data_IF_933255494338
#
_entry.id   IF_933255494338
#
_cell.length_a   1.000
_cell.length_b   1.000
_cell.length_c   1.000
_cell.angle_alpha   90.00
_cell.angle_beta   90.00
_cell.angle_gamma   90.00
#
_symmetry.space_group_name_H-M   'P 1'
#
loop_
_entity.id
_entity.type
_entity.pdbx_description
1 polymer ?
#
# COMPACT_ATOMS: atom_id res chain seq x y z
N UNK A 1 3.83 -3.43 3.93
CA UNK A 1 3.90 -2.21 3.55
C UNK A 1 4.67 -2.35 1.99
N UNK A 2 3.97 -1.52 1.18
CA UNK A 2 4.37 -1.61 -0.31
C UNK A 2 5.24 -0.20 -0.49
N UNK A 3 6.23 -0.24 -1.05
CA UNK A 3 6.92 1.17 -1.43
C UNK A 3 7.28 1.72 -3.21
N UNK A 4 7.09 2.58 -3.63
CA UNK A 4 7.05 2.42 -4.92
C UNK A 4 7.95 4.52 -4.73
N UNK A 5 8.89 4.51 -5.80
CA UNK A 5 9.36 5.78 -5.98
C UNK A 5 9.98 6.06 -7.65
N UNK A 6 8.84 7.04 -8.03
CA UNK A 6 9.15 7.59 -9.27
C UNK A 6 9.69 8.95 -9.62
N UNK A 7 10.26 9.09 -8.15
CA UNK A 7 11.41 10.78 -8.34
C UNK A 7 12.63 10.22 -8.41
N UNK A 8 13.10 9.11 -9.29
CA UNK A 8 14.75 8.54 -9.28
C UNK A 8 15.34 9.34 -9.96
N UNK A 9 16.33 10.16 -10.12
CA UNK A 9 17.02 10.87 -11.23
C UNK A 9 17.43 9.57 -12.16
N UNK A 10 17.63 10.19 -13.24
CA UNK A 10 17.64 9.43 -14.82
C UNK A 10 16.88 8.00 -14.61
N UNK A 11 15.85 7.40 -14.07
CA UNK A 11 14.99 6.76 -14.53
C UNK A 11 14.42 6.65 -16.14
N UNK A 12 15.06 5.32 -16.68
CA UNK A 12 14.68 5.27 -17.81
C UNK A 12 13.35 4.99 -18.60
N UNK A 13 12.55 5.27 -17.54
CA UNK A 13 10.90 5.53 -17.96
C UNK A 13 10.14 6.38 -16.80
N UNK A 14 10.33 7.60 -16.76
CA UNK A 14 9.98 8.01 -15.35
C UNK A 14 8.50 8.15 -15.29
N UNK A 15 7.71 8.11 -16.22
CA UNK A 15 6.45 8.15 -16.66
C UNK A 15 5.68 6.54 -16.21
N UNK A 16 6.77 5.54 -16.32
CA UNK A 16 5.82 3.97 -16.33
C UNK A 16 5.06 4.30 -14.71
N UNK A 17 5.57 4.64 -14.01
CA UNK A 17 4.57 4.37 -12.71
C UNK A 17 3.72 5.53 -13.13
N UNK A 18 3.43 6.45 -13.27
CA UNK A 18 2.37 7.73 -14.10
C UNK A 18 1.25 7.06 -14.60
N UNK A 19 1.74 6.16 -15.12
CA UNK A 19 0.73 5.70 -16.46
C UNK A 19 0.12 4.31 -15.92
N UNK A 20 1.07 3.44 -15.40
CA UNK A 20 0.21 2.60 -14.24
C UNK A 20 -0.46 2.73 -12.93
N UNK A 21 -0.68 3.66 -12.53
CA UNK A 21 -1.48 4.20 -11.78
C UNK A 21 -2.91 4.47 -11.95
N UNK A 22 -2.65 4.68 -13.32
CA UNK A 22 -4.55 5.34 -14.16
C UNK A 22 -4.83 3.50 -14.66
N UNK A 23 -4.68 2.93 -14.82
CA UNK A 23 -4.76 1.64 -14.98
C UNK A 23 -5.65 0.80 -13.57
N UNK A 24 -6.49 -0.05 -14.18
CA UNK A 24 -7.23 -0.65 -13.21
C UNK A 24 -6.81 -2.19 -12.91
N UNK A 25 -5.45 -2.63 -13.52
CA UNK A 25 -4.50 -3.67 -12.98
C UNK A 25 -3.78 -3.05 -12.30
N UNK A 26 -3.05 -2.10 -12.30
CA UNK A 26 -2.69 -1.34 -10.84
C UNK A 26 -2.87 -1.54 -9.42
N UNK A 27 -4.33 -1.18 -9.41
CA UNK A 27 -5.00 -1.45 -8.16
C UNK A 27 -5.39 -2.85 -7.75
N UNK A 28 -5.59 -3.41 -8.90
CA UNK A 28 -5.86 -5.07 -8.75
C UNK A 28 -3.93 -5.62 -8.16
N UNK A 29 -2.97 -5.41 -8.48
CA UNK A 29 -1.99 -5.43 -8.54
C UNK A 29 -1.73 -5.48 -7.10
N UNK A 30 -1.66 -4.35 -6.74
CA UNK A 30 -1.28 -4.14 -5.10
C UNK A 30 -2.46 -4.15 -4.70
N UNK A 31 -3.89 -5.09 -4.52
CA UNK A 31 -4.17 -5.64 -3.74
C UNK A 31 -3.86 -7.40 -3.43
N UNK A 32 -3.80 -7.77 -4.70
CA UNK A 32 -3.36 -9.19 -4.92
C UNK A 32 -1.74 -9.43 -3.96
N UNK A 33 -0.84 -8.55 -3.79
CA UNK A 33 0.21 -8.07 -2.71
C UNK A 33 -0.49 -8.83 -1.35
N UNK A 34 -1.50 -8.05 -1.19
CA UNK A 34 -1.81 -7.96 0.29
C UNK A 34 -2.70 -9.44 0.45
N UNK A 35 -3.03 -10.18 -0.19
CA UNK A 35 -3.57 -11.41 -0.47
C UNK A 35 -2.55 -12.70 -0.34
N UNK A 36 -1.12 -12.19 -0.63
CA UNK A 36 -0.29 -13.23 -0.82
C UNK A 36 0.18 -13.03 0.37
N UNK A 37 1.00 -11.71 0.65
CA UNK A 37 1.41 -11.83 2.29
C UNK A 37 0.55 -11.88 3.04
N UNK A 38 -0.85 -11.91 3.28
CA UNK A 38 -2.04 -12.71 4.51
C UNK A 38 -1.60 -13.92 4.65
N UNK A 39 -2.23 -14.59 3.25
CA UNK A 39 -1.31 -16.07 3.57
C UNK A 39 -0.06 -16.68 4.00
N UNK A 40 0.41 -15.99 3.67
CA UNK A 40 2.39 -15.87 4.24
C UNK A 40 2.36 -15.30 5.70
N UNK A 41 1.68 -14.51 5.98
CA UNK A 41 1.80 -14.12 7.98
C UNK A 41 1.01 -15.13 8.49
N UNK A 42 -0.49 -15.50 7.78
CA UNK A 42 -1.57 -16.60 8.61
C UNK A 42 -0.81 -18.13 8.86
N UNK A 43 0.14 -18.44 7.92
CA UNK A 43 0.74 -19.82 8.02
C UNK A 43 2.01 -19.70 8.83
N UNK A 44 2.79 -18.54 8.89
CA UNK A 44 4.07 -18.34 9.48
C UNK A 44 4.27 -18.21 10.60
N UNK A 45 3.31 -16.70 10.96
CA UNK A 45 3.39 -16.54 12.48
C UNK A 45 1.79 -16.80 12.92
N UNK A 46 1.90 -17.13 14.55
CA UNK A 46 0.77 -17.04 15.05
C UNK A 46 0.20 -15.87 14.97
N UNK A 47 -0.07 -15.08 14.25
CA UNK A 47 -0.49 -13.86 14.26
C UNK A 47 -2.38 -13.22 14.31
N UNK A 48 -3.47 -14.67 15.00
CA UNK A 48 -4.03 -15.20 15.68
C UNK A 48 -4.33 -13.51 16.38
N UNK A 49 -5.54 -12.77 16.18
CA UNK A 49 -5.81 -11.04 16.99
C UNK A 49 -4.72 -10.61 16.59
N UNK A 50 -3.92 -10.06 15.65
CA UNK A 50 -2.93 -8.94 15.45
C UNK A 50 -3.71 -7.96 14.38
N UNK A 51 -3.75 -6.84 14.65
CA UNK A 51 -4.13 -5.72 13.79
C UNK A 51 -3.45 -6.12 12.67
N UNK A 52 -4.30 -5.73 11.54
CA UNK A 52 -3.73 -6.05 10.27
C UNK A 52 -3.89 -5.17 9.24
N UNK A 53 -2.52 -3.77 9.32
CA UNK A 53 -2.47 -2.66 8.66
C UNK A 53 -1.65 -3.14 7.51
N UNK A 54 -2.41 -2.13 6.07
CA UNK A 54 -1.83 -2.19 4.65
C UNK A 54 -1.02 -0.90 4.70
N UNK A 55 0.05 -0.63 4.48
CA UNK A 55 0.34 0.58 3.89
C UNK A 55 0.47 0.64 2.40
N UNK A 56 0.45 1.36 1.40
CA UNK A 56 0.95 1.41 0.38
C UNK A 56 1.79 3.14 0.06
N UNK A 57 3.09 2.79 0.56
CA UNK A 57 4.32 4.26 0.25
C UNK A 57 4.42 4.54 -1.03
N UNK A 58 4.09 5.63 -1.67
CA UNK A 58 4.19 6.68 -2.97
C UNK A 58 4.92 7.92 -2.52
N UNK A 59 6.36 8.10 -3.22
CA UNK A 59 6.84 9.18 -3.81
C UNK A 59 6.70 9.28 -5.49
N UNK A 60 5.97 10.40 -5.63
CA UNK A 60 5.85 10.73 -6.66
C UNK A 60 5.52 12.76 -6.85
N UNK A 61 6.06 13.05 -8.11
CA UNK A 61 6.25 14.27 -7.87
C UNK A 61 5.29 15.07 -8.69
N UNK A 62 3.79 13.94 -8.64
CA UNK A 62 2.59 14.28 -9.17
C UNK A 62 1.32 13.54 -8.38
N UNK A 63 1.79 13.01 -7.59
CA UNK A 63 1.36 12.16 -6.54
C UNK A 63 0.67 12.86 -4.87
N UNK A 64 -0.06 14.43 -5.17
CA UNK A 64 -0.13 14.95 -4.25
C UNK A 64 -1.97 14.48 -3.52
N UNK A 65 -2.25 15.15 -2.46
CA UNK A 65 -3.09 14.32 -1.50
C UNK A 65 -4.43 13.97 -2.33
N UNK A 66 -4.91 14.44 -3.19
CA UNK A 66 -5.95 14.09 -4.14
C UNK A 66 -5.83 12.67 -4.41
N UNK A 67 -4.64 12.66 -5.27
CA UNK A 67 -4.12 11.39 -6.27
C UNK A 67 -4.26 10.33 -5.27
N UNK A 68 -3.51 10.35 -4.46
CA UNK A 68 -3.24 9.66 -2.67
C UNK A 68 -4.76 8.93 -2.82
N UNK A 69 -5.23 9.60 -2.36
CA UNK A 69 -6.65 9.52 -1.75
C UNK A 69 -7.99 8.70 -2.75
N UNK A 70 -7.65 9.26 -4.00
CA UNK A 70 -7.86 8.32 -5.20
C UNK A 70 -7.81 6.97 -5.03
N UNK A 71 -6.73 6.82 -5.09
CA UNK A 71 -5.27 5.50 -5.16
C UNK A 71 -5.78 4.58 -3.80
N UNK A 72 -6.29 5.50 -2.86
CA UNK A 72 -6.67 4.84 -1.87
C UNK A 72 -8.47 4.06 -2.06
N UNK A 73 -8.81 4.96 -2.46
CA UNK A 73 -10.07 4.38 -2.82
C UNK A 73 -10.98 3.82 -3.77
N UNK A 74 -9.49 3.19 -5.01
CA UNK A 74 -9.43 2.41 -5.73
C UNK A 74 -8.94 1.17 -5.31
N UNK A 75 -8.41 1.17 -4.87
CA UNK A 75 -7.23 -0.08 -3.93
C UNK A 75 -8.03 -0.72 -2.91
N UNK A 76 -8.70 0.23 -2.16
CA UNK A 76 -9.42 -0.40 -0.93
C UNK A 76 -10.31 -0.90 -1.21
N UNK A 77 -11.34 -0.98 -2.97
CA UNK A 77 -12.58 -1.46 -3.48
C UNK A 77 -12.38 -2.94 -3.46
N UNK A 78 -11.08 -3.30 -3.47
CA UNK A 78 -10.25 -4.69 -3.73
C UNK A 78 -9.53 -5.50 -2.96
N UNK A 79 -9.81 -4.91 -1.68
CA UNK A 79 -9.29 -5.65 -0.01
C UNK A 79 -10.30 -6.06 -0.03
N UNK A 80 -10.06 -6.66 0.88
CA UNK A 80 -11.45 -7.65 1.65
C UNK A 80 -12.58 -6.88 2.62
N UNK A 81 -12.44 -5.56 3.00
CA UNK A 81 -13.20 -4.38 3.85
C UNK A 81 -14.72 -4.91 3.19
N UNK A 82 -15.11 -5.29 2.10
CA UNK A 82 -16.89 -5.52 1.75
C UNK A 82 -17.34 -7.33 2.06
N UNK A 83 -15.95 -8.06 1.88
CA UNK A 83 -15.96 -9.49 2.27
C UNK A 83 -16.36 -9.41 3.42
N UNK A 84 -15.38 -8.95 4.72
CA UNK A 84 -15.52 -8.84 6.15
C UNK A 84 -16.44 -8.88 6.86
N UNK A 85 -17.37 -7.50 6.08
CA UNK A 85 -18.56 -7.02 6.45
C UNK A 85 -19.62 -7.93 6.30
N UNK A 86 -19.63 -8.71 5.28
CA UNK A 86 -20.46 -9.06 4.69
C UNK A 86 -20.62 -10.63 5.31
N UNK A 87 -19.68 -11.43 5.64
CA UNK A 87 -19.61 -12.87 6.64
C UNK A 87 -19.82 -12.33 7.87
N UNK A 88 -20.75 -13.11 8.57
CA UNK A 88 -21.42 -13.56 9.68
C UNK A 88 -19.99 -14.69 10.45
N UNK A 89 -19.58 -14.25 12.09
CA UNK A 89 -19.17 -15.41 12.57
C UNK A 89 -17.74 -15.53 11.72
N UNK A 90 -16.70 -14.16 11.59
CA UNK A 90 -15.08 -14.10 11.51
C UNK A 90 -14.87 -13.97 12.97
N UNK A 91 -13.62 -14.79 13.41
CA UNK A 91 -12.95 -14.75 14.54
C UNK A 91 -11.71 -13.30 14.42
N UNK A 92 -11.53 -13.61 13.14
CA UNK A 92 -10.39 -11.99 13.19
C UNK A 92 -11.03 -11.04 11.91
N UNK A 93 -10.87 -10.12 12.10
CA UNK A 93 -10.18 -9.28 10.60
C UNK A 93 -9.20 -10.17 9.76
N UNK A 94 -10.23 -9.89 8.70
CA UNK A 94 -9.17 -10.26 7.02
C UNK A 94 -7.75 -9.10 7.11
N UNK A 95 -8.60 -7.37 7.18
CA UNK A 95 -7.95 -6.17 7.25
C UNK A 95 -8.63 -5.27 8.51
N UNK A 96 -7.29 -4.20 8.71
CA UNK A 96 -8.11 -3.72 9.61
C UNK A 96 -7.77 -2.20 9.31
N UNK A 97 -6.52 -1.89 8.18
CA UNK A 97 -6.61 -0.80 8.02
C UNK A 97 -6.03 -0.78 6.35
N UNK A 98 -6.42 0.17 5.60
CA UNK A 98 -5.32 0.64 4.10
C UNK A 98 -4.93 1.72 4.25
N UNK A 99 -4.02 2.45 3.90
CA UNK A 99 -3.39 3.88 3.66
C UNK A 99 -2.66 3.71 2.40
N UNK A 100 -2.65 5.02 1.90
CA UNK A 100 -1.80 5.03 0.70
C UNK A 100 -0.87 6.71 1.34
N UNK A 101 0.10 6.57 1.67
CA UNK A 101 1.16 7.91 2.42
C UNK A 101 2.40 8.13 1.23
N UNK A 102 2.34 9.17 1.90
CA UNK A 102 4.17 9.71 1.15
C UNK A 102 4.89 9.30 2.24
N UNK A 103 6.33 9.23 2.32
CA UNK A 103 7.72 9.15 3.07
C UNK A 103 7.40 9.86 4.18
N UNK A 104 7.15 10.85 4.54
CA UNK A 104 7.29 12.24 5.49
C UNK A 104 6.00 11.32 6.44
N UNK A 105 5.02 11.19 6.29
CA UNK A 105 3.02 10.62 6.67
C UNK A 105 4.01 9.59 7.15
N UNK A 106 4.83 8.54 6.33
CA UNK A 106 5.08 7.43 7.35
C UNK A 106 6.38 7.54 8.17
N UNK A 107 7.21 8.68 8.10
CA UNK A 107 8.12 8.33 9.10
C UNK A 107 7.69 9.15 10.12
N UNK A 108 6.46 10.38 10.26
CA UNK A 108 6.02 10.67 11.19
C UNK A 108 5.12 9.48 11.83
N UNK A 109 4.18 8.70 11.17
CA UNK A 109 3.58 7.80 11.90
C UNK A 109 4.48 6.59 12.35
N UNK A 110 5.73 6.36 11.48
CA UNK A 110 6.19 4.70 12.20
C UNK A 110 7.82 5.45 12.56
N UNK A 111 8.40 6.18 13.25
CA UNK A 111 9.54 6.65 13.58
C UNK A 111 11.11 5.79 14.01
N UNK A 112 10.48 4.67 14.26
CA UNK A 112 11.18 3.44 14.55
C UNK A 112 11.53 2.91 13.21
N UNK A 113 10.74 2.91 11.86
CA UNK A 113 10.42 2.43 10.95
C UNK A 113 10.32 3.50 9.64
N UNK A 114 11.62 4.07 10.19
CA UNK A 114 11.92 5.54 9.11
C UNK A 114 12.98 4.71 8.08
N UNK A 115 12.42 5.72 6.53
CA UNK A 115 13.24 4.98 5.54
C UNK A 115 13.69 6.45 4.46
N UNK A 116 14.75 6.47 3.70
CA UNK A 116 14.94 7.68 2.80
C UNK A 116 14.20 7.46 1.55
N UNK A 117 14.38 8.11 0.78
CA UNK A 117 14.11 8.15 -0.46
C UNK A 117 15.01 7.84 -1.44
N UNK A 118 15.53 6.92 -2.35
CA UNK A 118 15.82 6.64 -3.37
C UNK A 118 16.41 7.91 -4.15
N UNK A 119 17.04 8.87 -3.52
CA UNK A 119 17.38 10.16 -4.30
C UNK A 119 18.65 10.69 -3.88
N UNK A 120 19.56 10.73 -3.07
CA UNK A 120 20.30 10.60 -2.57
C UNK A 120 21.74 9.76 -3.53
N UNK A 121 22.33 9.87 -4.77
CA UNK A 121 22.78 9.83 -5.57
C UNK A 121 24.33 9.71 -4.91
N UNK A 122 25.09 9.16 -4.15
CA UNK A 122 26.34 8.67 -4.12
C UNK A 122 26.67 9.63 -5.00
#
# INVERSE_FOLDING_TARGET
MEYKNSNIPNAVNPQAFENSIKEDKHYVKIARKYYDSLIYINNKTGCENKIKKYYYVIECSKADSVLRKYLAGKIKSRLPFSLQKNLSGMKENLIDNFEVVNIHEWNEKFPDYRFKACADGI
#
